data_IF_832713435454
#
_entry.id   IF_832713435454
#
_cell.length_a   1.000
_cell.length_b   1.000
_cell.length_c   1.000
_cell.angle_alpha   90.00
_cell.angle_beta   90.00
_cell.angle_gamma   90.00
#
_symmetry.space_group_name_H-M   'P 1'
#
loop_
_entity.id
_entity.type
_entity.pdbx_description
1 polymer ?
#
# COMPACT_ATOMS: atom_id res chain seq x y z
N UNK A 1 -5.04 24.31 6.53
CA UNK A 1 -4.82 23.75 7.97
C UNK A 1 -3.99 23.09 8.43
N UNK A 2 -3.29 22.81 9.53
CA UNK A 2 -2.39 21.57 9.82
C UNK A 2 -1.08 21.50 9.16
N UNK A 3 -0.31 21.85 9.15
CA UNK A 3 0.97 21.81 8.74
C UNK A 3 1.69 20.97 9.90
N UNK A 4 1.81 19.53 9.43
CA UNK A 4 2.63 18.46 9.79
C UNK A 4 4.10 18.45 9.33
N UNK A 5 5.06 19.02 10.22
CA UNK A 5 6.60 18.88 9.72
C UNK A 5 6.76 17.77 9.80
N UNK A 6 7.06 16.97 9.01
CA UNK A 6 7.27 15.47 8.72
C UNK A 6 9.18 15.54 8.27
N UNK A 7 9.67 15.57 9.60
CA UNK A 7 11.30 15.26 9.50
C UNK A 7 11.54 14.28 8.82
N UNK A 8 12.04 13.77 7.53
CA UNK A 8 12.06 12.32 7.12
C UNK A 8 13.60 12.81 6.58
N UNK A 9 14.18 12.79 6.97
CA UNK A 9 16.06 13.05 6.62
C UNK A 9 17.05 12.41 7.61
N UNK A 10 16.86 11.63 8.66
CA UNK A 10 18.21 10.93 9.25
C UNK A 10 18.66 9.92 8.37
N UNK A 11 19.76 10.18 8.51
CA UNK A 11 20.60 8.96 7.94
C UNK A 11 20.65 7.95 8.79
N UNK A 12 20.15 6.47 8.53
CA UNK A 12 20.23 5.44 8.82
C UNK A 12 21.49 4.32 9.42
N UNK A 13 22.38 4.91 10.29
CA UNK A 13 23.01 4.38 10.77
C UNK A 13 22.89 3.55 11.79
N UNK A 14 21.31 3.81 12.52
CA UNK A 14 20.60 3.30 13.76
C UNK A 14 20.59 1.37 13.26
N UNK A 15 20.51 0.94 12.36
CA UNK A 15 19.72 0.20 11.85
C UNK A 15 20.48 -1.42 12.01
N UNK A 16 21.91 -1.49 12.41
CA UNK A 16 22.56 -2.46 12.05
C UNK A 16 23.77 -2.64 13.41
N UNK A 17 23.36 -1.26 14.18
CA UNK A 17 24.44 -1.23 15.86
C UNK A 17 23.50 -2.36 17.12
N UNK A 18 22.45 -1.64 17.02
CA UNK A 18 21.35 -2.41 17.91
C UNK A 18 21.77 -3.74 18.03
N UNK A 19 21.80 -4.57 17.12
CA UNK A 19 21.91 -6.24 17.45
C UNK A 19 23.29 -6.70 17.83
N UNK A 20 24.54 -5.60 17.63
CA UNK A 20 25.79 -6.05 17.54
C UNK A 20 26.00 -4.98 19.62
N UNK A 21 25.27 -3.83 19.74
CA UNK A 21 25.23 -3.39 21.48
C UNK A 21 24.95 -4.49 22.02
N UNK A 22 23.28 -4.94 21.76
CA UNK A 22 23.35 -5.75 22.77
C UNK A 22 24.29 -7.48 22.74
N UNK A 23 24.78 -7.70 21.73
CA UNK A 23 25.41 -9.01 21.54
C UNK A 23 26.92 -8.45 22.90
N UNK A 24 27.62 -7.07 22.62
CA UNK A 24 28.38 -6.77 23.09
C UNK A 24 28.28 -6.56 24.52
N UNK A 25 27.01 -5.80 25.04
CA UNK A 25 26.40 -5.64 26.22
C UNK A 25 26.53 -7.44 27.12
N UNK A 26 25.92 -8.00 26.37
CA UNK A 26 25.92 -9.55 26.99
C UNK A 26 27.04 -10.18 27.50
N UNK A 27 27.45 -9.81 25.81
CA UNK A 27 29.30 -10.39 26.12
C UNK A 27 30.16 -9.69 27.73
N UNK A 28 29.87 -8.44 27.78
CA UNK A 28 30.46 -7.76 28.91
C UNK A 28 29.63 -7.90 30.42
N UNK A 29 28.55 -9.01 30.21
CA UNK A 29 27.92 -8.84 31.46
C UNK A 29 28.19 -10.48 31.77
N UNK A 30 28.77 -11.23 30.45
CA UNK A 30 29.09 -12.97 30.96
C UNK A 30 30.68 -12.30 31.21
N UNK A 31 31.31 -11.29 30.65
CA UNK A 31 33.04 -11.47 31.31
C UNK A 31 33.02 -10.69 32.70
N UNK A 32 31.80 -10.17 33.28
CA UNK A 32 32.01 -9.41 34.58
C UNK A 32 32.13 -10.50 35.78
N UNK A 33 32.01 -11.49 35.89
CA UNK A 33 31.94 -12.54 36.88
C UNK A 33 34.09 -12.61 37.35
N UNK A 34 34.64 -12.84 36.49
CA UNK A 34 35.89 -12.51 36.11
C UNK A 34 36.71 -11.60 36.33
N UNK A 35 36.06 -10.59 36.83
CA UNK A 35 36.79 -9.36 37.24
C UNK A 35 37.04 -9.87 38.77
N UNK A 36 38.09 -9.00 39.65
CA UNK A 36 38.53 -9.28 40.77
C UNK A 36 37.83 -7.92 41.57
N UNK A 37 36.90 -7.93 42.12
CA UNK A 37 36.35 -6.61 43.40
C UNK A 37 35.27 -6.64 44.14
N UNK A 38 35.44 -6.28 45.12
CA UNK A 38 34.36 -6.47 46.21
C UNK A 38 32.56 -6.05 45.58
N UNK A 39 31.92 -6.57 46.73
CA UNK A 39 30.43 -6.79 46.17
C UNK A 39 30.04 -5.50 46.31
N UNK A 40 30.63 -4.46 46.70
CA UNK A 40 29.44 -2.73 46.21
C UNK A 40 29.96 -2.10 44.65
N UNK A 41 31.43 -2.86 44.91
CA UNK A 41 31.83 -2.39 43.42
C UNK A 41 31.13 -3.08 41.77
N UNK A 42 30.84 -4.24 42.49
CA UNK A 42 30.18 -5.03 41.21
C UNK A 42 28.48 -4.62 41.01
N UNK A 43 27.98 -3.94 42.38
CA UNK A 43 26.71 -3.27 42.08
C UNK A 43 26.49 -2.13 41.25
N UNK A 44 27.38 -1.48 41.47
CA UNK A 44 27.41 0.18 40.87
C UNK A 44 27.54 0.01 39.52
N UNK A 45 28.47 -1.11 38.60
CA UNK A 45 29.05 -0.87 37.76
C UNK A 45 27.90 -1.93 37.25
N UNK A 46 27.12 -3.01 37.21
CA UNK A 46 25.94 -3.83 36.92
C UNK A 46 25.10 -2.35 36.65
N UNK A 47 24.84 -1.62 37.59
CA UNK A 47 23.86 -0.70 37.43
C UNK A 47 24.00 -0.05 36.01
N UNK A 48 25.27 0.24 36.11
CA UNK A 48 25.93 1.75 34.84
C UNK A 48 25.94 0.83 33.72
N UNK A 49 26.35 -0.48 33.43
CA UNK A 49 26.15 -1.24 32.22
C UNK A 49 24.68 -1.53 31.60
N UNK A 50 23.36 -1.80 32.74
CA UNK A 50 22.11 -1.37 32.29
C UNK A 50 21.68 -0.78 31.96
N UNK A 51 21.99 1.03 32.81
CA UNK A 51 21.67 1.99 32.57
C UNK A 51 21.90 2.88 30.98
N UNK A 52 23.27 2.46 30.71
CA UNK A 52 23.85 2.47 29.37
C UNK A 52 22.97 1.29 28.58
N UNK A 53 22.60 0.45 28.90
CA UNK A 53 22.11 -0.57 27.76
C UNK A 53 20.58 0.34 27.99
N UNK A 54 20.00 0.62 28.84
CA UNK A 54 18.64 1.57 28.99
C UNK A 54 18.74 2.73 27.97
N UNK A 55 19.99 3.32 27.81
CA UNK A 55 20.30 4.98 27.24
C UNK A 55 20.14 4.66 25.92
N UNK A 56 21.08 3.30 25.52
CA UNK A 56 21.25 3.05 23.96
C UNK A 56 20.06 2.77 23.44
N UNK A 57 19.17 1.99 24.07
CA UNK A 57 18.31 0.99 23.42
C UNK A 57 16.64 2.13 23.71
N UNK A 58 16.56 2.38 22.23
CA UNK A 58 14.70 2.79 21.74
C UNK A 58 13.57 2.17 22.21
N UNK A 59 12.47 2.47 22.87
CA UNK A 59 11.42 2.24 23.71
C UNK A 59 11.15 0.96 22.94
N UNK A 60 11.10 0.60 21.34
CA UNK A 60 11.16 -0.57 20.59
C UNK A 60 11.32 -1.48 21.04
N UNK A 61 13.21 -1.26 21.55
CA UNK A 61 13.34 -2.69 21.39
C UNK A 61 13.49 -3.17 22.86
N UNK A 62 13.06 -2.47 24.19
CA UNK A 62 12.92 -2.66 25.02
C UNK A 62 11.90 -3.12 25.33
N UNK A 63 10.74 -3.24 23.65
CA UNK A 63 9.41 -3.87 24.09
C UNK A 63 9.81 -5.12 23.86
N UNK A 64 11.29 -5.28 22.53
CA UNK A 64 10.81 -6.75 22.10
C UNK A 64 11.42 -7.63 23.00
N UNK A 65 12.51 -6.42 23.42
CA UNK A 65 13.08 -7.71 25.20
C UNK A 65 12.12 -8.05 25.93
N UNK A 66 11.14 -7.28 26.42
CA UNK A 66 10.14 -7.53 27.39
C UNK A 66 9.17 -8.95 26.56
N UNK A 67 8.97 -8.99 25.37
CA UNK A 67 8.07 -9.38 24.80
C UNK A 67 8.88 -11.02 24.72
N UNK A 68 10.05 -10.73 24.27
CA UNK A 68 11.08 -11.73 24.07
C UNK A 68 11.34 -12.74 25.69
N UNK A 69 11.61 -11.64 27.03
CA UNK A 69 11.34 -12.25 28.26
C UNK A 69 10.16 -12.79 28.74
N UNK A 70 9.06 -12.44 28.31
CA UNK A 70 8.03 -13.25 28.53
C UNK A 70 7.64 -14.42 27.63
N UNK A 71 8.19 -14.64 26.81
CA UNK A 71 8.07 -15.91 25.97
C UNK A 71 9.12 -16.91 26.54
N UNK A 72 10.45 -15.79 26.91
CA UNK A 72 11.71 -16.85 27.06
C UNK A 72 11.51 -17.24 28.46
N UNK A 73 10.45 -16.66 29.48
CA UNK A 73 10.15 -16.34 30.87
C UNK A 73 9.78 -18.44 31.22
N UNK A 74 8.82 -19.06 30.29
CA UNK A 74 8.45 -20.09 30.60
C UNK A 74 9.42 -21.31 30.16
N UNK A 75 9.94 -21.15 29.38
CA UNK A 75 11.36 -22.34 28.68
C UNK A 75 12.33 -21.49 30.12
N UNK A 76 13.29 -20.66 30.45
CA UNK A 76 14.03 -19.90 31.42
C UNK A 76 13.69 -21.03 32.74
N UNK A 77 11.91 -20.58 32.97
CA UNK A 77 11.89 -21.27 34.03
C UNK A 77 12.05 -23.22 33.93
N UNK A 78 11.82 -23.74 33.13
CA UNK A 78 11.63 -24.89 32.55
C UNK A 78 13.32 -25.23 32.82
N UNK A 79 14.30 -24.59 31.85
CA UNK A 79 15.41 -24.79 32.41
C UNK A 79 16.11 -24.74 33.98
N UNK A 80 15.74 -23.68 34.75
CA UNK A 80 16.16 -23.62 36.13
C UNK A 80 15.52 -24.42 36.65
N UNK A 81 14.11 -25.02 37.18
CA UNK A 81 13.03 -25.67 37.02
C UNK A 81 14.13 -27.53 36.72
N UNK A 82 14.66 -27.79 35.37
CA UNK A 82 15.65 -28.61 35.18
C UNK A 82 16.99 -28.75 35.85
N UNK A 83 17.68 -27.58 35.59
CA UNK A 83 18.92 -27.63 36.30
C UNK A 83 18.89 -27.62 37.99
N UNK A 84 17.78 -27.21 38.70
CA UNK A 84 17.13 -27.77 40.37
C UNK A 84 17.19 -28.65 40.62
N UNK A 85 16.24 -29.31 39.48
CA UNK A 85 15.88 -30.44 39.55
C UNK A 85 17.64 -31.51 39.29
N UNK A 86 18.68 -31.36 38.82
CA UNK A 86 19.59 -31.94 39.07
C UNK A 86 20.60 -31.26 39.88
N UNK A 87 20.52 -30.62 40.93
CA UNK A 87 20.83 -30.39 42.26
C UNK A 87 21.20 -31.21 43.07
N UNK A 88 20.03 -32.49 43.53
CA UNK A 88 20.42 -33.39 43.98
C UNK A 88 20.97 -34.53 43.82
N UNK A 89 20.94 -34.52 42.77
CA UNK A 89 21.91 -35.80 41.44
C UNK A 89 23.36 -34.95 41.76
N UNK A 90 23.48 -33.68 41.61
CA UNK A 90 24.95 -33.16 41.65
C UNK A 90 25.31 -33.35 43.03
N UNK A 91 24.30 -33.12 44.33
CA UNK A 91 24.76 -32.94 45.43
C UNK A 91 25.17 -34.94 46.15
N UNK A 92 24.48 -35.71 45.34
CA UNK A 92 25.04 -37.37 45.54
C UNK A 92 26.40 -37.10 44.53
N UNK A 93 26.75 -36.28 43.56
CA UNK A 93 27.81 -36.57 42.83
C UNK A 93 29.33 -35.75 43.80
N UNK A 94 28.69 -35.03 44.51
CA UNK A 94 29.54 -34.39 45.20
C UNK A 94 30.51 -35.03 46.64
N UNK A 95 29.52 -36.23 47.13
CA UNK A 95 29.75 -36.78 48.30
C UNK A 95 31.06 -37.60 47.47
N UNK A 96 31.24 -37.90 46.83
CA UNK A 96 32.40 -38.70 45.95
C UNK A 96 33.77 -37.70 45.36
N UNK A 97 32.85 -36.18 44.92
CA UNK A 97 33.54 -35.77 43.87
C UNK A 97 34.25 -34.06 44.36
N UNK A 98 34.96 -34.04 45.47
CA UNK A 98 34.67 -32.69 46.78
C UNK A 98 36.24 -31.93 46.33
N UNK A 99 36.78 -32.17 44.91
CA UNK A 99 38.38 -31.49 44.31
C UNK A 99 38.11 -30.54 43.73
N UNK A 100 37.26 -30.46 42.55
CA UNK A 100 37.05 -29.42 41.28
C UNK A 100 35.80 -28.88 41.02
N UNK A 101 36.30 -27.50 41.66
CA UNK A 101 34.78 -26.45 41.36
C UNK A 101 34.79 -26.08 39.94
N UNK A 102 35.82 -26.34 39.13
CA UNK A 102 35.49 -26.18 37.75
C UNK A 102 34.39 -26.70 36.85
N UNK A 103 34.03 -27.67 37.40
CA UNK A 103 32.73 -28.33 36.84
C UNK A 103 31.44 -27.42 36.73
N UNK A 104 31.08 -27.20 37.89
CA UNK A 104 30.21 -26.17 37.72
C UNK A 104 30.48 -24.53 37.19
N UNK A 105 31.36 -24.17 37.10
CA UNK A 105 31.42 -23.32 36.07
C UNK A 105 31.69 -23.56 34.64
N UNK A 106 32.17 -24.71 34.27
CA UNK A 106 32.11 -25.33 32.95
C UNK A 106 30.30 -25.50 32.26
N UNK A 107 29.30 -25.83 33.59
CA UNK A 107 28.18 -26.25 33.08
C UNK A 107 27.65 -25.14 32.97
N UNK A 108 27.85 -23.78 34.10
CA UNK A 108 26.86 -22.48 33.88
C UNK A 108 27.68 -21.82 32.65
N UNK A 109 28.97 -21.86 31.89
CA UNK A 109 29.22 -21.05 31.20
C UNK A 109 28.60 -21.87 29.71
N UNK A 110 28.30 -23.55 29.61
CA UNK A 110 27.74 -23.90 28.26
C UNK A 110 25.71 -23.48 28.31
N UNK A 111 25.52 -23.10 29.56
CA UNK A 111 24.26 -23.31 29.68
C UNK A 111 23.74 -21.74 29.40
N UNK A 112 24.87 -20.85 30.14
CA UNK A 112 24.92 -19.27 29.59
C UNK A 112 24.70 -19.49 27.95
N UNK A 113 25.63 -19.57 27.56
CA UNK A 113 26.34 -19.56 25.96
C UNK A 113 24.82 -19.99 24.70
N UNK A 114 24.39 -21.34 25.26
CA UNK A 114 23.51 -21.62 24.83
C UNK A 114 21.93 -21.01 24.52
N UNK A 115 21.34 -20.26 26.53
CA UNK A 115 20.55 -19.47 26.54
C UNK A 115 20.88 -18.09 25.76
N UNK A 116 22.32 -17.68 25.74
CA UNK A 116 22.37 -16.37 25.00
C UNK A 116 22.29 -16.41 23.44
N UNK A 117 22.68 -17.70 22.95
CA UNK A 117 22.43 -18.01 21.21
C UNK A 117 20.91 -17.89 20.97
N UNK A 118 19.90 -18.89 22.06
CA UNK A 118 18.62 -19.01 21.28
C UNK A 118 17.45 -17.66 22.16
N UNK A 119 18.11 -16.13 22.71
CA UNK A 119 17.84 -14.75 22.80
C UNK A 119 18.69 -14.39 21.68
N UNK A 120 19.78 -13.85 21.10
CA UNK A 120 20.16 -13.60 19.67
C UNK A 120 19.16 -14.55 19.05
N UNK A 121 19.08 -15.60 18.48
CA UNK A 121 18.41 -16.12 17.21
C UNK A 121 17.10 -15.37 17.48
N UNK A 122 16.12 -15.16 18.84
CA UNK A 122 15.19 -14.73 18.44
C UNK A 122 14.89 -13.15 18.50
N UNK A 123 15.89 -12.31 18.63
CA UNK A 123 15.62 -10.74 18.38
C UNK A 123 16.19 -11.09 17.01
N UNK A 124 17.24 -11.57 16.39
CA UNK A 124 17.37 -11.61 15.10
C UNK A 124 15.99 -12.23 14.32
N UNK A 125 15.28 -13.23 14.35
CA UNK A 125 13.96 -13.37 14.15
C UNK A 125 13.18 -12.68 13.86
N UNK A 126 12.93 -11.85 15.52
CA UNK A 126 11.11 -10.94 15.41
C UNK A 126 12.46 -9.58 14.13
N UNK A 127 13.72 -9.26 14.67
CA UNK A 127 14.05 -7.99 13.69
C UNK A 127 13.67 -8.15 12.24
N UNK A 128 13.92 -9.68 11.43
CA UNK A 128 13.88 -9.74 10.28
C UNK A 128 12.31 -9.95 9.79
N UNK A 129 11.54 -10.32 10.68
CA UNK A 129 9.93 -10.14 10.20
C UNK A 129 9.47 -9.23 10.09
N UNK A 130 10.20 -7.87 11.03
CA UNK A 130 9.39 -6.58 11.12
C UNK A 130 10.22 -5.94 9.83
N UNK A 131 11.75 -6.18 9.86
CA UNK A 131 12.27 -5.57 8.29
C UNK A 131 11.70 -6.40 7.17
N UNK A 132 10.91 -7.48 7.04
CA UNK A 132 10.45 -7.95 6.21
C UNK A 132 9.20 -7.25 5.57
N UNK A 133 7.96 -7.17 6.62
CA UNK A 133 7.06 -6.19 6.90
C UNK A 133 6.94 -5.11 6.62
N UNK A 134 7.90 -4.38 6.62
CA UNK A 134 8.18 -3.17 6.01
C UNK A 134 8.59 -3.00 4.63
N UNK A 135 9.75 -3.90 4.53
CA UNK A 135 10.02 -3.91 2.76
C UNK A 135 8.45 -4.26 1.85
N UNK A 136 8.08 -5.31 2.46
CA UNK A 136 6.47 -6.14 1.76
C UNK A 136 5.63 -5.00 1.39
N UNK A 137 5.76 -4.10 2.90
CA UNK A 137 4.55 -2.35 2.29
C UNK A 137 5.36 -1.71 1.87
N UNK A 138 6.43 -1.76 1.73
CA UNK A 138 7.16 -0.26 0.66
C UNK A 138 6.80 -0.63 -0.73
N UNK A 139 7.34 -2.09 -1.14
CA UNK A 139 6.78 -2.31 -2.47
C UNK A 139 5.77 -2.16 -2.83
N UNK A 140 4.63 -3.32 -2.08
CA UNK A 140 3.43 -2.69 -2.24
C UNK A 140 2.62 -1.51 -2.75
N UNK A 141 3.52 -0.43 -1.85
CA UNK A 141 3.06 0.55 -2.50
C UNK A 141 3.40 1.47 -3.44
N UNK A 142 4.96 0.97 -3.78
CA UNK A 142 5.60 1.33 -4.83
C UNK A 142 4.88 0.94 -6.20
N UNK A 143 4.71 -0.35 -5.97
CA UNK A 143 3.29 -1.00 -7.56
C UNK A 143 2.73 -0.64 -7.73
N UNK A 144 1.58 -0.65 -6.56
CA UNK A 144 -0.01 0.15 -6.83
C UNK A 144 0.18 1.37 -7.17
N UNK A 145 1.54 2.17 -6.67
CA UNK A 145 1.04 3.66 -7.11
C UNK A 145 1.98 3.85 -8.53
N UNK A 146 3.04 3.17 -8.77
CA UNK A 146 3.01 2.81 -10.47
C UNK A 146 1.95 2.26 -11.41
N UNK A 147 1.37 1.23 -11.24
CA UNK A 147 0.18 0.86 -11.71
C UNK A 147 -1.26 1.82 -11.73
N UNK A 148 -1.52 2.82 -10.37
CA UNK A 148 -2.35 3.91 -10.79
C UNK A 148 -1.80 5.04 -11.81
N UNK A 149 -0.45 5.21 -11.71
CA UNK A 149 0.02 6.22 -12.43
C UNK A 149 -0.08 5.71 -13.98
N UNK A 150 0.28 4.39 -13.92
CA UNK A 150 0.19 4.37 -15.14
C UNK A 150 -1.13 4.54 -16.22
N UNK A 151 -2.07 4.10 -15.39
CA UNK A 151 -3.82 4.70 -15.99
C UNK A 151 -4.07 5.61 -16.26
N UNK A 152 -3.64 7.00 -14.87
CA UNK A 152 -3.62 8.01 -14.86
C UNK A 152 -2.51 8.69 -15.99
N UNK A 153 -1.84 8.37 -16.53
CA UNK A 153 -0.47 8.56 -17.62
C UNK A 153 -1.46 9.11 -19.01
N UNK A 154 -1.92 8.69 -19.57
CA UNK A 154 -3.10 8.72 -20.57
C UNK A 154 -3.96 9.76 -20.66
N UNK A 155 -3.95 10.37 -19.06
CA UNK A 155 -5.11 11.53 -19.01
C UNK A 155 -4.25 12.69 -18.13
N UNK A 156 -2.45 12.34 -18.41
CA UNK A 156 -1.53 13.34 -18.24
C UNK A 156 -1.26 13.85 -19.82
N UNK A 157 -1.30 13.21 -20.56
CA UNK A 157 -0.77 13.42 -22.28
C UNK A 157 -2.31 14.38 -22.96
N UNK A 158 -3.48 14.20 -22.38
CA UNK A 158 -4.29 14.73 -22.75
C UNK A 158 -4.00 16.11 -22.01
N UNK A 159 -3.90 16.15 -20.82
CA UNK A 159 -3.29 17.20 -19.83
C UNK A 159 -2.85 18.76 -20.86
N UNK A 160 -1.38 17.64 -20.84
CA UNK A 160 0.03 18.61 -21.39
C UNK A 160 -0.40 19.15 -22.95
N UNK A 161 -1.12 18.29 -23.88
CA UNK A 161 -1.72 18.68 -24.78
C UNK A 161 -2.31 20.06 -25.18
N UNK A 162 -3.45 19.64 -24.43
CA UNK A 162 -4.74 20.46 -24.70
C UNK A 162 -4.73 22.23 -23.54
N UNK A 163 -3.79 21.62 -22.62
CA UNK A 163 -3.61 22.82 -21.61
C UNK A 163 -2.60 23.84 -21.56
N UNK A 164 -2.71 25.30 -21.92
CA UNK A 164 -1.73 26.49 -22.05
C UNK A 164 -1.08 26.24 -20.70
N UNK A 165 0.40 26.30 -20.61
CA UNK A 165 0.84 26.74 -19.48
C UNK A 165 0.83 27.88 -18.75
N UNK A 166 0.14 28.86 -18.91
CA UNK A 166 0.19 29.99 -18.86
C UNK A 166 -1.55 30.48 -18.22
N UNK A 167 -2.56 28.95 -18.71
CA UNK A 167 -3.65 29.53 -18.15
C UNK A 167 -4.00 29.17 -16.73
N UNK A 168 -5.00 30.05 -16.27
CA UNK A 168 -5.14 29.35 -14.68
C UNK A 168 -5.62 28.25 -14.46
N UNK A 169 -5.48 27.40 -13.27
CA UNK A 169 -5.73 26.47 -13.02
C UNK A 169 -7.08 25.51 -13.28
N UNK A 170 -8.06 26.48 -12.93
CA UNK A 170 -9.55 26.01 -13.17
C UNK A 170 -10.04 26.08 -14.65
N UNK A 171 -9.36 27.43 -15.39
CA UNK A 171 -9.80 27.28 -17.51
C UNK A 171 -8.72 25.80 -17.86
N UNK A 172 -7.79 25.42 -16.97
CA UNK A 172 -7.38 24.11 -17.54
C UNK A 172 -8.24 22.97 -17.26
N UNK A 173 -8.20 22.61 -15.71
CA UNK A 173 -9.18 22.19 -15.48
C UNK A 173 -10.27 21.66 -16.61
N UNK A 174 -11.04 22.68 -16.71
CA UNK A 174 -12.43 22.84 -17.75
C UNK A 174 -12.05 22.16 -19.08
N UNK A 175 -10.56 22.39 -19.81
CA UNK A 175 -10.67 22.01 -20.92
C UNK A 175 -10.15 20.87 -21.23
N UNK A 176 -9.36 20.55 -19.61
CA UNK A 176 -9.32 18.62 -19.66
C UNK A 176 -10.39 18.17 -19.32
N UNK A 177 -11.16 18.33 -19.03
CA UNK A 177 -12.60 17.40 -18.50
C UNK A 177 -13.24 17.86 -20.06
N UNK A 178 -13.04 18.98 -20.52
CA UNK A 178 -13.75 18.52 -21.81
C UNK A 178 -12.99 17.89 -22.99
N UNK A 179 -11.71 17.47 -22.87
CA UNK A 179 -11.15 17.01 -23.58
C UNK A 179 -11.30 15.57 -23.43
N UNK A 180 -11.23 15.06 -21.88
CA UNK A 180 -12.06 13.82 -21.51
C UNK A 180 -12.91 13.30 -21.98
N UNK A 181 -14.22 14.34 -22.37
CA UNK A 181 -15.94 13.91 -22.08
C UNK A 181 -16.06 14.17 -23.98
N UNK A 182 -14.99 14.18 -24.58
CA UNK A 182 -14.39 14.22 -26.48
C UNK A 182 -15.14 15.36 -26.90
N UNK A 183 -15.17 16.55 -26.40
CA UNK A 183 -15.60 17.67 -26.83
C UNK A 183 -15.61 18.04 -28.38
N UNK A 184 -16.16 18.11 -29.40
CA UNK A 184 -15.76 18.73 -30.95
C UNK A 184 -15.12 19.75 -31.16
N UNK A 185 -15.14 20.66 -31.95
CA UNK A 185 -14.88 21.99 -32.25
C UNK A 185 -15.57 23.16 -32.29
N UNK A 186 -17.40 22.30 -31.73
CA UNK A 186 -18.32 23.19 -31.69
C UNK A 186 -18.71 22.98 -30.05
N UNK A 187 -18.05 22.30 -29.39
CA UNK A 187 -18.30 22.06 -28.34
C UNK A 187 -19.23 21.23 -27.77
N UNK A 188 -19.82 20.10 -28.54
CA UNK A 188 -20.45 19.18 -28.26
C UNK A 188 -19.86 17.88 -27.61
N UNK A 189 -20.29 17.35 -26.76
CA UNK A 189 -20.37 15.91 -26.20
C UNK A 189 -20.31 14.71 -27.21
N UNK A 190 -19.73 13.91 -26.96
CA UNK A 190 -19.90 12.25 -27.50
C UNK A 190 -21.60 12.20 -28.03
N UNK A 191 -21.90 11.95 -26.78
CA UNK A 191 -23.12 12.04 -25.92
C UNK A 191 -24.44 12.91 -27.35
N UNK A 192 -24.33 14.38 -26.66
CA UNK A 192 -24.83 15.07 -27.83
C UNK A 192 -24.82 14.59 -29.45
N UNK A 193 -23.70 14.04 -29.60
CA UNK A 193 -23.11 14.02 -31.12
C UNK A 193 -24.06 12.44 -31.47
N UNK A 194 -24.20 11.80 -30.31
CA UNK A 194 -24.83 10.64 -30.80
C UNK A 194 -26.68 10.72 -30.84
N UNK A 195 -26.94 11.35 -30.19
CA UNK A 195 -28.34 11.76 -30.40
C UNK A 195 -28.70 12.72 -31.37
N UNK A 196 -27.85 13.71 -31.38
CA UNK A 196 -28.42 14.93 -33.05
C UNK A 196 -27.49 14.26 -34.39
N UNK A 197 -26.85 13.66 -34.28
CA UNK A 197 -26.11 13.47 -35.47
C UNK A 197 -26.35 11.77 -35.77
N UNK A 198 -26.12 10.89 -35.12
CA UNK A 198 -26.21 9.75 -35.25
C UNK A 198 -25.27 9.11 -34.82
N UNK A 199 -24.46 9.47 -34.22
CA UNK A 199 -22.59 9.50 -34.16
C UNK A 199 -22.16 7.93 -33.22
N UNK A 200 -21.77 7.13 -33.76
CA UNK A 200 -21.20 5.60 -32.95
C UNK A 200 -19.70 6.14 -32.69
N UNK A 201 -19.54 6.23 -31.37
CA UNK A 201 -18.35 6.14 -30.96
C UNK A 201 -17.80 5.01 -30.58
N UNK A 202 -16.21 4.67 -30.94
CA UNK A 202 -15.08 3.77 -30.78
C UNK A 202 -15.07 3.74 -29.20
N UNK A 203 -15.40 2.70 -28.49
CA UNK A 203 -14.49 2.71 -26.99
C UNK A 203 -13.55 2.06 -26.58
N UNK A 204 -12.61 2.02 -26.47
CA UNK A 204 -11.69 0.94 -26.30
C UNK A 204 -11.84 0.21 -24.91
N UNK A 205 -11.53 -1.24 -25.11
CA UNK A 205 -11.57 -2.02 -24.01
C UNK A 205 -10.19 -1.56 -23.29
N UNK A 206 -10.73 -1.44 -21.60
CA UNK A 206 -9.72 -1.05 -20.82
C UNK A 206 -8.58 -2.33 -20.76
N UNK A 207 -7.38 -1.97 -20.22
CA UNK A 207 -6.53 -3.06 -19.58
C UNK A 207 -6.69 -3.60 -18.25
N UNK A 208 -6.71 -4.69 -17.95
CA UNK A 208 -6.62 -5.60 -16.52
C UNK A 208 -5.73 -4.82 -15.57
N UNK A 209 -6.29 -4.40 -14.53
CA UNK A 209 -5.18 -4.21 -12.96
C UNK A 209 -4.49 -5.69 -12.84
N UNK A 210 -3.19 -5.81 -13.45
CA UNK A 210 -2.20 -6.71 -13.11
C UNK A 210 -1.86 -6.96 -11.41
N UNK A 211 -1.10 -5.54 -11.18
CA UNK A 211 -0.81 -5.48 -10.11
C UNK A 211 -1.30 -5.83 -9.01
N UNK A 212 -2.72 -5.20 -9.06
CA UNK A 212 -3.65 -5.39 -7.69
C UNK A 212 -4.41 -6.77 -7.44
N UNK A 213 -4.18 -7.71 -8.64
CA UNK A 213 -4.60 -8.80 -8.84
C UNK A 213 -3.80 -9.30 -7.94
N UNK A 214 -2.19 -9.30 -8.42
CA UNK A 214 -1.19 -10.55 -7.93
C UNK A 214 -0.83 -9.67 -6.41
N UNK A 215 -1.05 -9.09 -6.04
CA UNK A 215 -0.68 -8.22 -4.83
C UNK A 215 -1.81 -8.30 -3.91
N UNK A 216 -3.12 -8.88 -4.10
CA UNK A 216 -3.80 -8.73 -3.43
C UNK A 216 -3.77 -9.56 -1.78
N UNK A 217 -2.92 -10.52 -1.71
CA UNK A 217 -2.53 -10.81 -0.34
C UNK A 217 -1.70 -10.36 0.73
N UNK A 218 -1.03 -9.05 0.13
CA UNK A 218 -0.12 -7.69 0.87
C UNK A 218 -1.16 -6.78 1.10
N UNK A 219 -2.19 -6.57 0.41
CA UNK A 219 -3.56 -5.67 0.81
C UNK A 219 -3.80 -5.21 2.14
N UNK A 220 -3.52 -6.37 3.14
CA UNK A 220 -3.84 -6.25 4.24
C UNK A 220 -2.96 -5.52 5.18
N UNK A 221 -1.45 -5.19 4.73
CA UNK A 221 -0.72 -4.51 5.24
C UNK A 221 -0.63 -2.96 4.99
N UNK A 222 -1.80 -2.34 3.73
CA UNK A 222 -2.11 -1.12 3.85
C UNK A 222 -2.69 -0.74 4.73
N UNK A 223 -1.97 0.53 5.39
CA UNK A 223 -3.10 1.54 6.04
C UNK A 223 -4.29 1.86 5.65
N UNK A 224 -5.37 2.37 6.58
CA UNK A 224 -6.55 2.76 6.36
C UNK A 224 -7.24 3.62 5.19
N UNK A 225 -6.24 4.52 5.58
CA UNK A 225 -6.56 5.80 4.83
C UNK A 225 -5.86 5.41 3.30
N UNK A 226 -5.16 4.86 2.79
CA UNK A 226 -4.91 4.51 1.49
C UNK A 226 -5.52 3.07 1.00
N UNK A 227 -5.59 1.92 1.67
CA UNK A 227 -6.69 1.38 1.09
C UNK A 227 -8.13 1.71 0.74
N UNK A 228 -8.82 2.26 1.25
CA UNK A 228 -9.92 2.94 0.91
C UNK A 228 -9.79 3.56 -0.41
N UNK A 229 -9.53 4.22 -0.95
CA UNK A 229 -9.40 5.32 -2.35
C UNK A 229 -8.28 4.49 -3.16
N UNK A 230 -7.47 3.43 -2.90
CA UNK A 230 -7.54 2.22 -3.63
C UNK A 230 -8.42 1.09 -4.06
N UNK A 231 -9.15 0.85 -3.15
CA UNK A 231 -10.10 0.08 -3.56
C UNK A 231 -11.49 0.46 -4.45
N UNK A 232 -11.58 1.28 -3.44
CA UNK A 232 -12.03 2.72 -4.58
C UNK A 232 -12.11 2.55 -5.93
N UNK A 233 -10.71 3.13 -6.28
CA UNK A 233 -10.33 3.01 -7.91
C UNK A 233 -10.64 1.79 -8.70
N UNK A 234 -9.62 0.90 -8.12
CA UNK A 234 -9.96 -0.40 -8.76
C UNK A 234 -11.45 -0.93 -9.33
N UNK A 235 -12.52 -1.04 -8.21
CA UNK A 235 -13.53 -1.19 -8.02
C UNK A 235 -14.44 -0.54 -9.31
N UNK A 236 -14.23 0.94 -9.33
CA UNK A 236 -14.42 1.61 -10.31
C UNK A 236 -14.23 1.48 -11.59
N UNK A 237 -12.58 1.07 -11.48
CA UNK A 237 -11.77 0.74 -12.96
C UNK A 237 -12.64 -0.55 -13.40
N UNK A 238 -12.98 -1.80 -13.11
CA UNK A 238 -13.59 -2.94 -13.42
C UNK A 238 -15.22 -2.67 -13.73
N UNK A 239 -15.68 -1.10 -12.85
CA UNK A 239 -17.04 -1.00 -13.30
C UNK A 239 -16.96 -0.15 -14.84
N UNK A 240 -16.14 0.60 -15.14
CA UNK A 240 -15.64 0.90 -16.43
C UNK A 240 -15.52 -0.07 -17.02
N UNK A 241 -14.77 -0.73 -17.60
CA UNK A 241 -14.27 -2.20 -18.05
C UNK A 241 -15.34 -2.80 -18.72
N UNK A 242 -16.81 -3.02 -17.19
CA UNK A 242 -17.74 -3.67 -18.28
C UNK A 242 -18.98 -2.79 -18.86
N UNK A 243 -18.37 -2.09 -18.37
CA UNK A 243 -19.65 -0.68 -19.46
C UNK A 243 -19.48 -0.35 -20.83
N UNK A 244 -18.21 -0.50 -20.68
CA UNK A 244 -16.94 -0.35 -21.87
C UNK A 244 -17.48 -1.64 -22.71
N UNK A 245 -17.70 -2.57 -22.58
CA UNK A 245 -17.76 -3.68 -23.22
C UNK A 245 -19.19 -4.26 -23.47
N UNK A 246 -20.18 -3.39 -22.79
CA UNK A 246 -21.63 -3.40 -23.27
C UNK A 246 -22.20 -1.91 -24.55
N UNK A 247 -21.36 -1.28 -24.05
CA UNK A 247 -21.40 -0.08 -25.16
C UNK A 247 -20.91 -0.72 -26.52
N UNK A 248 -19.98 -1.62 -26.42
CA UNK A 248 -19.80 -2.11 -27.86
C UNK A 248 -20.39 -3.16 -28.23
N UNK A 249 -21.50 -3.87 -27.17
CA UNK A 249 -22.52 -4.81 -28.02
C UNK A 249 -23.21 -4.37 -28.73
N UNK A 250 -24.04 -5.72 -29.05
CA UNK A 250 -24.96 -5.45 -30.17
C UNK A 250 -26.09 -4.86 -29.32
N UNK A 251 -26.42 -5.15 -28.70
CA UNK A 251 -27.48 -4.85 -27.69
C UNK A 251 -27.63 -2.95 -27.41
N UNK A 252 -26.93 -2.72 -26.99
CA UNK A 252 -26.49 -0.64 -27.45
C UNK A 252 -27.04 -0.60 -28.82
N UNK A 253 -26.11 -1.16 -29.72
CA UNK A 253 -26.94 -0.35 -30.99
C UNK A 253 -28.11 -0.73 -32.10
N UNK A 254 -29.05 -1.48 -30.75
CA UNK A 254 -30.51 -1.86 -31.58
C UNK A 254 -31.19 -0.62 -30.85
N UNK A 255 -30.28 0.28 -29.04
CA UNK A 255 -31.20 1.51 -28.47
C UNK A 255 -31.33 2.16 -29.65
N UNK A 256 -32.56 3.20 -29.34
CA UNK A 256 -32.51 4.53 -30.21
C UNK A 256 -31.91 5.65 -30.16
N UNK A 257 -31.43 6.49 -30.86
CA UNK A 257 -30.27 7.51 -30.48
C UNK A 257 -30.35 8.33 -28.86
N UNK A 258 -31.66 8.76 -28.46
CA UNK A 258 -31.61 9.46 -27.05
C UNK A 258 -31.34 8.55 -25.91
N UNK A 259 -31.81 7.03 -26.10
CA UNK A 259 -31.51 6.32 -25.05
C UNK A 259 -29.39 5.54 -25.49
N UNK A 260 -29.11 5.55 -26.14
CA UNK A 260 -27.49 5.65 -26.81
C UNK A 260 -27.09 6.63 -26.05
N UNK A 261 -27.44 7.91 -26.65
CA UNK A 261 -26.70 8.98 -25.32
C UNK A 261 -26.87 9.08 -24.29
N UNK A 262 -27.82 8.53 -23.34
CA UNK A 262 -28.42 8.43 -22.18
C UNK A 262 -27.37 7.51 -21.22
N UNK A 263 -27.21 6.37 -21.99
CA UNK A 263 -26.15 5.56 -21.46
C UNK A 263 -24.70 6.22 -21.74
N UNK A 264 -24.34 6.52 -23.03
CA UNK A 264 -22.89 6.66 -23.16
C UNK A 264 -22.40 8.26 -22.51
N UNK A 265 -23.46 9.39 -21.95
CA UNK A 265 -23.25 10.08 -20.80
C UNK A 265 -23.18 9.29 -19.43
N UNK A 266 -23.91 8.45 -19.14
CA UNK A 266 -23.22 7.59 -18.16
C UNK A 266 -22.36 7.34 -17.58
N UNK A 267 -21.83 6.98 -18.70
CA UNK A 267 -20.19 5.93 -19.19
C UNK A 267 -19.13 7.43 -18.57
N UNK A 268 -19.54 8.19 -19.45
CA UNK A 268 -18.94 9.27 -19.46
C UNK A 268 -18.44 9.63 -17.80
N UNK A 269 -19.86 10.05 -17.05
CA UNK A 269 -19.15 10.33 -15.61
C UNK A 269 -18.92 9.08 -14.88
N UNK A 270 -19.19 7.90 -14.72
CA UNK A 270 -18.44 6.90 -14.24
C UNK A 270 -16.78 6.89 -14.93
N UNK A 271 -16.23 7.27 -15.69
CA UNK A 271 -15.12 7.49 -16.27
C UNK A 271 -14.02 8.54 -15.56
N UNK A 272 -15.17 9.25 -15.74
CA UNK A 272 -14.60 10.62 -14.55
C UNK A 272 -14.11 10.51 -13.87
N UNK A 273 -15.38 9.81 -12.61
CA UNK A 273 -15.37 9.55 -11.44
C UNK A 273 -14.35 8.41 -11.35
N UNK A 274 -14.09 7.50 -11.97
CA UNK A 274 -12.85 7.16 -11.84
C UNK A 274 -11.61 7.01 -12.15
N UNK A 275 -11.50 8.43 -12.58
CA UNK A 275 -10.30 9.21 -12.58
C UNK A 275 -9.73 9.95 -11.79
N UNK A 276 -10.89 10.50 -10.67
CA UNK A 276 -10.74 11.70 -9.61
C UNK A 276 -10.72 10.36 -8.43
N UNK A 277 -10.96 9.40 -8.17
CA UNK A 277 -10.78 8.51 -7.32
C UNK A 277 -9.54 7.79 -7.85
N UNK A 278 -9.05 7.58 -8.78
CA UNK A 278 -7.46 6.86 -8.87
C UNK A 278 -6.43 8.13 -8.55
N UNK A 279 -6.75 9.64 -8.94
CA UNK A 279 -5.82 10.56 -8.69
C UNK A 279 -5.88 10.65 -6.62
N UNK A 280 -7.20 10.53 -6.06
CA UNK A 280 -7.25 10.09 -4.26
C UNK A 280 -6.27 9.16 -4.25
N UNK A 281 -6.28 8.38 -5.02
CA UNK A 281 -5.48 6.54 -4.48
C UNK A 281 -3.84 6.90 -4.69
N UNK A 282 -3.92 7.88 -6.08
CA UNK A 282 -2.18 8.28 -6.80
C UNK A 282 -1.64 8.88 -5.05
N UNK A 283 -2.49 9.83 -4.59
CA UNK A 283 -1.94 10.97 -3.73
C UNK A 283 -1.62 10.10 -2.17
N UNK A 284 -2.79 9.26 -1.99
CA UNK A 284 -2.53 8.74 -0.50
C UNK A 284 -1.22 7.44 -0.80
N UNK A 285 -1.27 6.88 -1.94
CA UNK A 285 0.41 6.26 -2.02
C UNK A 285 1.33 6.69 -1.91
N UNK A 286 1.01 8.08 -2.99
CA UNK A 286 2.25 9.10 -2.98
C UNK A 286 2.94 9.56 -1.35
N UNK A 287 1.91 10.27 -0.78
CA UNK A 287 2.36 10.52 0.70
C UNK A 287 3.08 9.73 1.60
N UNK A 288 3.18 8.32 1.25
CA UNK A 288 3.80 7.06 2.10
C UNK A 288 4.56 6.56 1.30
N UNK A 289 5.25 6.95 -0.19
CA UNK A 289 6.71 6.15 -0.47
C UNK A 289 7.67 7.96 -0.62
N UNK A 290 8.34 7.42 -1.11
CA UNK A 290 9.29 8.70 -1.64
C UNK A 290 8.81 9.52 -2.85
N UNK A 291 8.40 10.71 -2.73
CA UNK A 291 8.16 11.11 -4.23
C UNK A 291 8.45 10.89 -4.92
N UNK A 292 8.09 11.18 -6.04
CA UNK A 292 8.71 11.34 -7.33
C UNK A 292 8.70 12.17 -7.71
N UNK A 293 9.38 12.87 -7.95
CA UNK A 293 10.10 14.34 -8.32
C UNK A 293 9.05 15.23 -9.01
N UNK A 294 8.44 15.01 -9.75
CA UNK A 294 6.98 15.88 -9.81
C UNK A 294 5.99 15.29 -9.53
N UNK A 295 5.38 15.85 -9.14
CA UNK A 295 3.91 15.98 -8.07
C UNK A 295 2.97 16.51 -9.62
N UNK A 296 2.38 15.73 -10.27
CA UNK A 296 1.45 16.43 -11.33
C UNK A 296 -0.07 17.05 -10.65
N UNK A 297 0.48 18.55 -10.54
CA UNK A 297 -0.10 19.29 -10.23
C UNK A 297 -1.90 18.91 -10.44
N UNK A 298 -2.06 18.75 -11.78
CA UNK A 298 -3.49 18.32 -12.27
C UNK A 298 -4.14 17.14 -10.97
N UNK A 299 -3.73 16.54 -10.78
CA UNK A 299 -3.85 14.81 -9.45
C UNK A 299 -4.75 15.76 -8.66
N UNK A 300 -4.10 16.64 -8.07
CA UNK A 300 -4.81 17.60 -6.88
C UNK A 300 -5.94 17.90 -7.38
N UNK A 301 -6.21 18.94 -8.25
CA UNK A 301 -7.10 20.08 -8.60
C UNK A 301 -8.27 18.77 -9.19
N UNK A 302 -7.46 17.79 -10.15
CA UNK A 302 -9.13 16.64 -10.40
C UNK A 302 -9.58 15.90 -9.13
N UNK A 303 -8.82 15.78 -8.06
CA UNK A 303 -8.60 14.63 -7.36
C UNK A 303 -10.25 15.39 -6.08
N UNK A 304 -10.06 17.03 -6.35
CA UNK A 304 -10.80 17.62 -5.25
C UNK A 304 -12.26 18.34 -6.83
N UNK A 305 -12.32 18.20 -7.71
CA UNK A 305 -13.14 18.84 -8.78
C UNK A 305 -14.74 18.04 -8.19
N UNK A 306 -15.72 19.11 -8.28
CA UNK A 306 -17.16 18.70 -8.35
C UNK A 306 -17.06 18.85 -9.74
N UNK A 307 -17.21 17.41 -10.29
CA UNK A 307 -17.37 16.86 -11.50
C UNK A 307 -18.99 16.71 -12.46
N UNK A 308 -19.57 16.72 -11.25
CA UNK A 308 -20.85 16.53 -11.53
C UNK A 308 -21.22 17.43 -12.57
N UNK A 309 -22.69 17.04 -13.68
CA UNK A 309 -23.29 18.05 -14.84
C UNK A 309 -24.35 18.01 -14.78
N UNK A 310 -24.70 18.94 -15.32
CA UNK A 310 -26.57 18.94 -15.56
C UNK A 310 -26.71 17.50 -16.86
N UNK A 311 -27.53 16.90 -16.88
CA UNK A 311 -28.00 16.14 -17.67
C UNK A 311 -28.96 16.69 -19.00
N UNK A 312 -28.16 16.75 -20.17
CA UNK A 312 -29.18 17.15 -21.25
C UNK A 312 -29.99 16.69 -21.99
N UNK A 313 -31.75 17.11 -21.92
CA UNK A 313 -32.38 16.62 -22.82
C UNK A 313 -32.17 16.06 -24.30
N UNK A 314 -31.65 14.83 -23.79
CA UNK A 314 -31.28 13.82 -25.15
C UNK A 314 -32.39 13.61 -26.51
N UNK A 315 -33.76 13.61 -25.79
CA UNK A 315 -35.13 13.48 -26.50
C UNK A 315 -35.01 14.80 -27.89
N UNK A 316 -35.14 15.79 -26.86
CA UNK A 316 -35.21 16.97 -27.91
C UNK A 316 -33.88 17.01 -28.66
N UNK A 317 -32.96 16.26 -28.53
CA UNK A 317 -31.83 16.28 -29.40
C UNK A 317 -32.10 15.69 -30.94
N UNK A 318 -32.56 14.84 -30.87
CA UNK A 318 -33.08 13.82 -31.91
C UNK A 318 -34.13 13.82 -32.93
N UNK A 319 -33.34 14.43 -34.09
CA UNK A 319 -34.14 15.11 -34.95
C UNK A 319 -35.41 14.04 -35.30
N UNK A 320 -36.59 14.48 -35.64
CA UNK A 320 -38.00 14.26 -35.89
C UNK A 320 -37.43 12.72 -36.71
N UNK A 321 -38.29 12.07 -36.60
CA UNK A 321 -38.33 10.67 -37.69
C UNK A 321 -36.83 9.80 -37.65
N UNK A 322 -35.69 10.15 -36.95
CA UNK A 322 -34.45 9.62 -37.36
C UNK A 322 -34.60 8.64 -36.63
N UNK A 323 -35.13 7.78 -35.73
CA UNK A 323 -35.57 6.50 -35.32
C UNK A 323 -36.23 5.49 -36.03
N UNK A 324 -37.44 5.97 -37.00
CA UNK A 324 -38.20 5.26 -37.65
C UNK A 324 -37.35 4.91 -38.88
N UNK A 325 -36.51 5.67 -39.39
CA UNK A 325 -35.82 5.04 -40.78
C UNK A 325 -34.89 3.97 -40.35
N UNK A 326 -34.53 4.21 -39.19
CA UNK A 326 -33.43 2.61 -38.96
C UNK A 326 -33.98 1.37 -38.38
N UNK A 327 -35.43 1.64 -37.97
CA UNK A 327 -36.58 0.43 -37.67
C UNK A 327 -36.53 -0.05 -39.37
N UNK A 328 -37.19 0.57 -39.91
CA UNK A 328 -37.25 -0.13 -41.70
C UNK A 328 -36.07 -0.75 -42.21
N UNK A 329 -34.88 0.30 -41.63
CA UNK A 329 -33.92 -0.48 -42.54
C UNK A 329 -33.59 -2.22 -41.74
N UNK A 330 -33.73 -2.60 -40.40
CA UNK A 330 -33.39 -3.55 -40.21
C UNK A 330 -34.33 -4.61 -40.50
N UNK A 331 -35.22 -4.08 -41.13
CA UNK A 331 -37.25 -4.64 -41.21
C UNK A 331 -36.59 -5.29 -42.55
N UNK A 332 -36.53 -5.10 -43.49
CA UNK A 332 -35.58 -5.11 -44.51
C UNK A 332 -34.77 -5.87 -44.81
N UNK A 333 -33.64 -5.83 -44.18
CA UNK A 333 -32.93 -6.96 -43.99
C UNK A 333 -32.45 -8.43 -43.49
N UNK A 334 -33.83 -8.39 -42.38
CA UNK A 334 -34.66 -9.75 -41.35
C UNK A 334 -35.23 -10.53 -43.34
N UNK A 335 -35.91 -9.55 -43.47
CA UNK A 335 -36.27 -10.34 -45.11
C UNK A 335 -35.62 -11.44 -46.07
N UNK A 336 -34.46 -10.63 -46.40
CA UNK A 336 -33.26 -10.73 -47.65
C UNK A 336 -32.54 -12.27 -47.01
N UNK A 337 -32.67 -12.47 -45.56
CA UNK A 337 -31.74 -13.46 -44.90
C UNK A 337 -32.33 -15.04 -45.23
N UNK A 338 -33.66 -15.29 -45.96
CA UNK A 338 -34.18 -16.54 -46.44
C UNK A 338 -34.06 -16.91 -47.36
N UNK A 339 -33.95 -16.76 -48.57
CA UNK A 339 -33.70 -16.87 -50.01
C UNK A 339 -32.47 -17.28 -50.31
#
# INVERSE_FOLDING_TARGET
MGGQERAYGGLRLERVGAPVLVALACLLLFVWPALPASLPQRLVSFAAVLLVAYCIFDAKVLRVLWKAALVAAPISLLGVASVLALLPVIDGIQAEGAQNPRYLYQGLMAGGVVAAGWVFTFLVQTWREESARDKALNETLLALRSEVYDYLSDILAIWEREAPASAAPEARLQALVAAMLGHDAAGRSVAERIAADGYEPFVPSGKEPVVLTTLAPNLQLLPEDVMQPVIGFYTQLGDVQRLAQDLNGAAYRRLGRARRAEIYFDFEEVRLQTVRVGCQAWLALNARTRPQKVEPEVFGLLAEADTSRARPDFEALVPAGADESRKAESSGDAERSHD
#
